data_IF_584595573249
#
_entry.id   IF_584595573249
#
_cell.length_a   1.000
_cell.length_b   1.000
_cell.length_c   1.000
_cell.angle_alpha   90.00
_cell.angle_beta   90.00
_cell.angle_gamma   90.00
#
_symmetry.space_group_name_H-M   'P 1'
#
loop_
_entity.id
_entity.type
_entity.pdbx_description
1 polymer ?
#
# COMPACT_ATOMS: atom_id res chain seq x y z
N UNK A 1 -12.44 -5.46 -12.18
CA UNK A 1 -11.42 -5.01 -12.51
C UNK A 1 -10.11 -5.79 -12.07
N UNK A 2 -8.75 -5.66 -13.17
CA UNK A 2 -7.25 -6.15 -12.73
C UNK A 2 -6.56 -5.63 -13.45
N UNK A 3 -5.62 -4.88 -12.61
CA UNK A 3 -4.38 -4.00 -13.05
C UNK A 3 -2.78 -4.93 -12.50
N UNK A 4 -1.95 -4.43 -13.19
CA UNK A 4 -0.60 -5.15 -12.66
C UNK A 4 0.04 -4.32 -12.95
N UNK A 5 0.96 -3.52 -12.12
CA UNK A 5 2.30 -2.60 -13.06
C UNK A 5 3.46 -2.98 -12.15
N UNK A 6 4.58 -3.20 -13.07
CA UNK A 6 5.91 -3.57 -12.35
C UNK A 6 6.45 -1.89 -13.03
N UNK A 7 7.34 -1.87 -11.98
CA UNK A 7 8.05 -0.56 -12.01
C UNK A 7 9.50 -0.56 -11.37
N UNK A 8 10.31 0.32 -11.76
CA UNK A 8 12.00 0.27 -11.46
C UNK A 8 11.89 1.86 -11.73
N UNK A 9 12.29 2.45 -10.07
CA UNK A 9 12.97 3.58 -9.80
C UNK A 9 13.79 3.92 -9.27
N UNK A 10 14.78 5.10 -9.15
CA UNK A 10 16.06 5.34 -8.59
C UNK A 10 15.53 6.34 -7.45
N UNK A 11 16.29 5.78 -6.40
CA UNK A 11 16.20 6.84 -5.35
C UNK A 11 17.34 8.23 -5.69
N UNK A 12 16.91 8.87 -6.63
CA UNK A 12 18.01 10.01 -6.91
C UNK A 12 17.92 11.61 -5.60
N UNK A 13 17.31 11.16 -4.86
CA UNK A 13 17.17 12.06 -3.82
C UNK A 13 18.71 11.21 -2.78
N UNK A 14 18.48 10.44 -2.57
CA UNK A 14 19.52 9.37 -1.95
C UNK A 14 21.00 9.62 -2.85
N UNK A 15 20.97 9.80 -4.13
CA UNK A 15 22.41 9.71 -5.16
C UNK A 15 22.97 11.14 -4.48
N UNK A 16 21.56 11.95 -4.30
CA UNK A 16 22.73 13.67 -4.20
C UNK A 16 23.00 13.94 -2.92
N UNK A 17 22.46 13.19 -2.24
CA UNK A 17 22.80 13.28 -0.91
C UNK A 17 24.11 12.85 -0.92
N UNK A 18 24.29 11.52 -1.33
CA UNK A 18 25.67 11.02 -0.93
C UNK A 18 26.58 11.48 -2.33
N UNK A 19 26.10 12.06 -2.88
CA UNK A 19 27.35 12.76 -4.06
C UNK A 19 27.25 13.94 -3.66
N UNK A 20 26.87 14.64 -2.35
CA UNK A 20 26.75 16.10 -2.32
C UNK A 20 27.63 16.18 -0.59
N UNK A 21 28.13 15.05 0.08
CA UNK A 21 29.08 14.85 0.98
C UNK A 21 28.28 14.39 2.22
N UNK A 22 28.11 12.88 2.51
CA UNK A 22 28.98 12.26 3.91
C UNK A 22 28.34 13.08 5.15
N UNK A 23 27.17 13.56 5.39
CA UNK A 23 26.32 13.75 6.47
C UNK A 23 25.73 12.48 7.13
N UNK A 24 24.60 11.58 5.89
CA UNK A 24 24.59 10.61 6.15
C UNK A 24 25.42 9.33 6.01
N UNK A 25 26.10 9.72 4.63
CA UNK A 25 27.20 8.86 4.38
C UNK A 25 27.55 8.41 5.35
N UNK A 26 28.12 8.90 6.12
CA UNK A 26 28.94 8.51 7.54
C UNK A 26 28.05 7.42 8.42
N UNK A 27 26.68 6.75 8.25
CA UNK A 27 25.95 6.08 8.88
C UNK A 27 25.30 5.18 8.19
N UNK A 28 25.77 4.65 6.96
CA UNK A 28 25.68 4.02 5.78
C UNK A 28 26.50 3.34 5.45
N UNK A 29 27.72 2.66 5.96
CA UNK A 29 28.31 1.89 5.44
C UNK A 29 27.60 0.68 4.76
N UNK A 30 27.51 0.70 3.71
CA UNK A 30 27.40 -0.86 2.53
C UNK A 30 28.28 -1.21 2.50
N UNK A 31 28.38 -2.36 2.34
CA UNK A 31 29.66 -3.39 2.43
C UNK A 31 29.28 -4.45 1.31
N UNK A 32 30.33 -4.97 0.62
CA UNK A 32 30.11 -6.56 0.15
C UNK A 32 30.37 -7.27 1.10
N UNK A 33 30.15 -8.91 0.21
CA UNK A 33 30.52 -10.26 1.10
C UNK A 33 31.68 -10.30 1.65
N UNK A 34 32.83 -9.23 1.02
CA UNK A 34 33.84 -9.39 1.93
C UNK A 34 34.60 -7.81 3.12
N UNK A 35 33.42 -7.23 3.22
CA UNK A 35 33.35 -6.07 4.06
C UNK A 35 33.79 -5.22 3.03
N UNK A 36 34.01 -4.84 1.77
CA UNK A 36 34.22 -3.45 1.28
C UNK A 36 33.04 -2.95 1.07
N UNK A 37 33.44 -1.23 1.15
CA UNK A 37 32.19 -0.51 1.18
C UNK A 37 31.97 -0.29 -0.58
N UNK A 38 30.63 -0.28 -0.68
CA UNK A 38 30.26 -0.29 -1.99
C UNK A 38 29.62 0.66 -2.31
N UNK A 39 29.47 1.40 -3.78
CA UNK A 39 28.39 2.20 -4.17
C UNK A 39 26.66 2.39 -3.50
N UNK A 40 26.06 3.51 -2.73
CA UNK A 40 25.33 3.05 -2.12
C UNK A 40 24.09 3.64 -3.08
N UNK A 41 23.91 3.87 -3.97
CA UNK A 41 22.87 4.06 -5.44
C UNK A 41 21.91 2.63 -5.43
N UNK A 42 21.05 3.15 -4.78
CA UNK A 42 19.54 2.57 -4.47
C UNK A 42 18.53 2.58 -5.57
N UNK A 43 17.79 1.21 -6.33
CA UNK A 43 16.96 1.82 -6.87
C UNK A 43 15.61 0.67 -6.49
N UNK A 44 14.68 1.00 -6.39
CA UNK A 44 13.50 0.32 -6.13
C UNK A 44 12.78 -0.28 -7.23
N UNK A 45 12.51 -1.72 -7.11
CA UNK A 45 11.84 -2.19 -8.07
C UNK A 45 10.51 -3.14 -7.63
N UNK A 46 9.39 -3.21 -8.35
CA UNK A 46 8.33 -2.93 -7.57
C UNK A 46 7.43 -3.78 -8.47
N UNK A 47 6.42 -4.50 -7.78
CA UNK A 47 5.47 -5.21 -8.45
C UNK A 47 3.96 -5.02 -7.68
N UNK A 48 3.11 -4.66 -8.70
CA UNK A 48 1.25 -4.43 -8.09
C UNK A 48 0.65 -5.35 -8.71
N UNK A 49 -0.28 -6.01 -7.75
CA UNK A 49 -1.10 -6.76 -8.50
C UNK A 49 -2.68 -6.35 -7.82
N UNK A 50 -3.34 -5.56 -9.15
CA UNK A 50 -4.75 -5.08 -8.40
C UNK A 50 -5.56 -5.95 -8.73
N UNK A 51 -6.92 -6.17 -7.60
CA UNK A 51 -7.77 -6.91 -8.23
C UNK A 51 -8.81 -6.10 -7.24
N UNK A 52 -10.12 -5.80 -8.28
CA UNK A 52 -11.34 -5.30 -7.96
C UNK A 52 -12.98 -5.79 -8.06
N UNK A 53 -13.62 -6.37 -7.50
CA UNK A 53 -14.97 -6.55 -7.83
C UNK A 53 -16.12 -5.58 -6.98
N UNK A 54 -16.59 -4.82 -7.57
CA UNK A 54 -17.67 -3.62 -6.85
C UNK A 54 -19.45 -4.38 -7.57
N UNK A 55 -20.16 -4.46 -7.11
CA UNK A 55 -21.16 -5.21 -7.12
C UNK A 55 -22.31 -3.82 -6.99
N UNK A 56 -23.39 -3.42 -7.26
CA UNK A 56 -24.35 -2.74 -6.63
C UNK A 56 -25.94 -3.21 -7.41
N UNK A 57 -27.08 -3.31 -6.33
CA UNK A 57 -28.57 -3.15 -6.85
C UNK A 57 -29.17 -2.44 -6.23
N UNK A 58 -29.58 -1.75 -6.84
CA UNK A 58 -30.49 0.30 -6.73
C UNK A 58 -32.04 -0.56 -7.63
N UNK A 59 -32.78 0.29 -7.00
CA UNK A 59 -33.87 -0.03 -7.25
C UNK A 59 -34.91 1.41 -7.32
N UNK A 60 -35.33 1.83 -7.99
CA UNK A 60 -36.12 3.74 -7.83
C UNK A 60 -37.67 3.27 -8.50
N UNK A 61 -38.56 3.99 -7.60
CA UNK A 61 -40.15 4.72 -8.28
C UNK A 61 -39.82 5.05 -9.36
N UNK A 62 -41.18 5.32 -10.60
CA UNK A 62 -41.29 6.27 -11.28
C UNK A 62 -41.04 7.37 -10.98
N UNK A 63 -40.15 8.33 -12.04
CA UNK A 63 -39.86 9.69 -11.80
C UNK A 63 -40.88 10.87 -11.92
N UNK A 64 -42.01 10.19 -12.09
CA UNK A 64 -42.98 11.31 -12.84
C UNK A 64 -43.91 11.30 -11.36
N UNK A 65 -43.85 10.40 -10.60
CA UNK A 65 -45.01 10.47 -9.41
C UNK A 65 -44.31 11.65 -8.23
N UNK A 66 -45.27 12.36 -7.89
CA UNK A 66 -44.88 13.49 -6.27
C UNK A 66 -44.29 12.66 -5.77
N UNK A 67 -44.14 11.65 -5.08
CA UNK A 67 -43.04 10.98 -4.26
C UNK A 67 -42.65 9.86 -5.12
N UNK A 68 -40.79 10.16 -4.85
CA UNK A 68 -39.93 9.47 -5.23
C UNK A 68 -38.89 8.59 -4.47
N UNK A 69 -38.07 7.77 -4.60
CA UNK A 69 -37.13 7.05 -3.85
C UNK A 69 -36.27 6.26 -4.82
N UNK A 70 -35.12 6.46 -4.93
CA UNK A 70 -34.64 5.56 -5.09
C UNK A 70 -33.48 5.22 -3.46
N UNK A 71 -33.20 3.66 -3.47
CA UNK A 71 -32.21 2.63 -2.50
C UNK A 71 -31.36 1.51 -3.31
N UNK A 72 -30.57 1.64 -2.61
CA UNK A 72 -29.61 0.12 -2.97
C UNK A 72 -28.86 -0.17 -1.92
N UNK A 73 -28.38 -1.46 -2.41
CA UNK A 73 -27.33 -2.26 -1.90
C UNK A 73 -26.02 -1.81 -2.69
N UNK A 74 -24.90 -2.08 -1.77
CA UNK A 74 -23.46 -1.93 -2.33
C UNK A 74 -22.39 -3.04 -2.35
N UNK A 75 -21.69 -3.36 -2.08
CA UNK A 75 -20.72 -4.39 -2.17
C UNK A 75 -19.15 -4.10 -3.10
N UNK A 76 -18.50 -3.98 -2.12
CA UNK A 76 -16.97 -3.92 -2.70
C UNK A 76 -15.73 -4.71 -2.00
N UNK A 77 -14.85 -5.44 -3.17
CA UNK A 77 -14.02 -5.96 -2.84
C UNK A 77 -12.82 -5.44 -3.28
N UNK A 78 -11.63 -5.20 -2.99
CA UNK A 78 -10.03 -5.29 -3.56
C UNK A 78 -9.23 -5.78 -2.95
N UNK A 79 -8.06 -6.24 -3.67
CA UNK A 79 -6.53 -6.93 -3.11
C UNK A 79 -6.06 -6.17 -3.73
N UNK A 80 -4.67 -6.09 -3.23
CA UNK A 80 -3.85 -5.52 -3.78
C UNK A 80 -2.24 -6.34 -3.21
N UNK A 81 -1.81 -6.92 -3.79
CA UNK A 81 -0.40 -7.44 -3.33
C UNK A 81 0.50 -6.39 -4.09
N UNK A 82 0.94 -6.36 -2.71
CA UNK A 82 2.29 -5.26 -2.57
C UNK A 82 3.79 -6.06 -2.65
N UNK A 83 4.75 -6.02 -4.07
CA UNK A 83 6.22 -6.22 -3.87
C UNK A 83 6.79 -5.33 -4.54
N UNK A 84 7.76 -4.42 -3.12
CA UNK A 84 8.95 -3.49 -3.44
C UNK A 84 10.34 -3.84 -2.79
N UNK A 85 11.34 -4.24 -3.71
CA UNK A 85 12.33 -4.48 -3.56
C UNK A 85 13.79 -3.27 -3.73
N UNK A 86 14.01 -2.88 -2.67
CA UNK A 86 15.08 -1.73 -2.56
C UNK A 86 16.46 -2.23 -2.46
N UNK A 87 16.91 -2.33 -4.18
CA UNK A 87 18.26 -2.90 -4.34
C UNK A 87 19.08 -1.96 -4.23
N UNK A 88 20.21 -2.46 -3.73
CA UNK A 88 21.79 -1.57 -3.66
C UNK A 88 22.73 -3.39 -4.53
N UNK A 89 23.39 -2.64 -5.83
CA UNK A 89 24.18 -3.43 -6.47
C UNK A 89 25.43 -3.76 -5.29
N UNK A 90 26.08 -5.07 -5.63
CA UNK A 90 26.83 -5.55 -4.64
C UNK A 90 26.94 -5.48 -2.91
N UNK A 91 25.18 -5.38 -2.68
CA UNK A 91 25.28 -5.20 -1.38
C UNK A 91 25.49 -6.73 -0.78
N UNK A 92 25.91 -7.17 0.32
CA UNK A 92 26.79 -7.96 1.12
C UNK A 92 25.43 -8.97 2.11
N UNK A 93 25.18 -10.39 2.10
CA UNK A 93 24.13 -10.96 2.50
C UNK A 93 24.06 -10.63 4.00
N UNK A 94 25.31 -10.19 4.70
CA UNK A 94 24.88 -9.72 6.23
C UNK A 94 24.10 -8.77 6.34
N UNK A 95 23.95 -7.59 5.48
CA UNK A 95 23.27 -6.72 5.43
C UNK A 95 21.50 -6.52 4.21
N UNK A 96 21.89 -7.61 3.86
CA UNK A 96 20.70 -7.83 2.88
C UNK A 96 19.43 -8.57 3.90
N UNK A 97 18.25 -8.44 3.08
CA UNK A 97 16.87 -9.20 3.84
C UNK A 97 17.27 -10.97 3.43
N UNK A 98 16.90 -11.45 3.98
CA UNK A 98 17.06 -12.80 4.18
C UNK A 98 16.34 -13.43 3.26
N UNK A 99 17.10 -14.34 2.54
CA UNK A 99 16.27 -14.74 0.88
C UNK A 99 16.13 -13.81 0.06
N UNK A 100 16.91 -12.64 -0.11
CA UNK A 100 16.55 -11.61 -0.89
C UNK A 100 18.12 -10.73 -1.29
N UNK A 101 18.98 -11.44 -1.70
CA UNK A 101 20.53 -11.21 -2.09
C UNK A 101 20.44 -9.60 -2.47
N UNK A 102 21.22 -8.59 -2.09
CA UNK A 102 21.22 -7.19 -2.60
C UNK A 102 20.29 -6.37 -2.31
N UNK A 103 19.27 -6.90 -1.53
CA UNK A 103 17.79 -6.45 -0.96
C UNK A 103 18.52 -5.25 0.36
N UNK A 104 18.10 -4.03 1.09
CA UNK A 104 18.31 -3.66 1.65
C UNK A 104 16.68 -3.68 2.77
N UNK A 105 15.37 -3.01 1.88
CA UNK A 105 14.51 -2.99 2.47
C UNK A 105 13.94 -3.78 1.06
N UNK A 106 12.82 -4.41 2.09
CA UNK A 106 11.22 -5.60 1.51
C UNK A 106 10.29 -5.07 1.95
N UNK A 107 9.26 -5.18 1.42
CA UNK A 107 7.76 -4.62 1.01
C UNK A 107 6.95 -6.00 0.14
N UNK A 108 6.87 -6.84 0.79
CA UNK A 108 5.44 -7.99 0.12
C UNK A 108 4.62 -8.30 1.36
N UNK A 109 3.51 -7.22 0.94
CA UNK A 109 2.19 -7.19 1.43
C UNK A 109 0.91 -7.72 0.71
N UNK A 110 -0.06 -8.04 0.63
CA UNK A 110 -1.65 -8.53 0.85
C UNK A 110 -2.53 -7.45 1.42
N UNK A 111 -2.88 -6.47 0.87
CA UNK A 111 -4.15 -5.73 1.32
C UNK A 111 -5.21 -5.52 1.10
N UNK A 112 -6.16 -6.37 2.32
CA UNK A 112 -7.65 -6.50 1.60
C UNK A 112 -8.54 -5.32 1.85
N UNK A 113 -9.25 -4.74 1.24
CA UNK A 113 -10.32 -3.72 1.26
C UNK A 113 -12.01 -4.23 1.06
N UNK A 114 -12.61 -4.36 1.59
CA UNK A 114 -13.74 -4.62 1.75
C UNK A 114 -15.01 -3.25 2.21
N UNK A 115 -16.08 -2.71 1.11
CA UNK A 115 -16.85 -2.13 1.40
C UNK A 115 -18.25 -2.97 1.32
N UNK A 116 -19.09 -2.92 2.41
CA UNK A 116 -21.06 -2.99 2.36
C UNK A 116 -21.54 -1.93 2.49
N UNK A 117 -22.44 -1.31 1.89
CA UNK A 117 -22.79 0.14 2.34
C UNK A 117 -24.06 -0.47 1.67
N UNK A 118 -25.41 0.44 2.35
CA UNK A 118 -26.92 0.70 2.51
C UNK A 118 -26.81 2.42 1.94
N UNK A 119 -27.59 2.28 0.82
CA UNK A 119 -28.52 4.18 0.86
C UNK A 119 -29.76 4.16 0.22
N UNK A 120 -30.39 5.07 0.35
CA UNK A 120 -31.55 5.46 0.21
C UNK A 120 -31.80 7.23 0.17
N UNK A 121 -32.27 7.69 -0.95
CA UNK A 121 -33.60 8.62 -0.73
C UNK A 121 -34.52 8.66 -1.05
N UNK A 122 -35.57 9.65 -0.70
CA UNK A 122 -36.88 10.42 -0.51
C UNK A 122 -36.84 11.58 -0.80
N UNK A 123 -37.43 11.72 -2.39
CA UNK A 123 -38.00 13.03 -2.66
C UNK A 123 -40.00 13.05 -2.72
N UNK A 124 -40.24 14.28 -1.94
CA UNK A 124 -41.75 14.53 -2.20
C UNK A 124 -41.60 16.07 -2.74
N UNK A 125 -42.78 15.92 -3.13
CA UNK A 125 -43.44 17.49 -4.04
C UNK A 125 -44.05 17.96 -3.15
N UNK A 126 -44.14 18.99 -2.27
CA UNK A 126 -44.76 19.38 -1.55
C UNK A 126 -45.22 20.66 -2.51
N UNK A 127 -44.96 21.15 -3.49
CA UNK A 127 -45.87 21.82 -4.14
C UNK A 127 -45.35 21.80 -5.82
N UNK A 128 -46.06 22.31 -6.85
CA UNK A 128 -45.52 22.26 -8.09
C UNK A 128 -43.81 22.85 -8.52
N UNK A 129 -43.94 23.54 -7.53
CA UNK A 129 -42.59 24.21 -7.68
C UNK A 129 -41.53 24.18 -6.02
N UNK A 130 -41.77 23.33 -4.74
CA UNK A 130 -41.32 22.54 -4.12
C UNK A 130 -40.93 21.41 -3.70
N UNK A 131 -39.57 20.73 -4.04
CA UNK A 131 -40.03 19.20 -3.83
C UNK A 131 -38.75 19.50 -2.15
N UNK A 132 -39.15 18.54 -1.44
CA UNK A 132 -38.33 17.67 -0.63
C UNK A 132 -37.34 16.73 -0.85
N UNK A 133 -36.37 16.55 0.16
CA UNK A 133 -35.53 15.52 -0.29
C UNK A 133 -34.51 15.16 0.93
N UNK A 134 -35.03 13.97 1.24
CA UNK A 134 -34.06 13.55 2.35
C UNK A 134 -32.76 12.18 1.88
N UNK A 135 -32.16 11.61 2.14
CA UNK A 135 -30.98 10.33 1.73
C UNK A 135 -30.08 10.78 3.04
N UNK A 136 -29.83 8.90 2.78
CA UNK A 136 -29.05 8.63 3.53
C UNK A 136 -27.85 7.46 3.23
N UNK A 137 -26.59 7.26 3.73
CA UNK A 137 -25.71 6.14 3.72
C UNK A 137 -25.47 5.63 5.00
N UNK A 138 -25.59 3.88 5.30
CA UNK A 138 -25.04 3.29 6.11
C UNK A 138 -23.85 2.52 5.61
N UNK A 139 -22.83 2.49 5.97
CA UNK A 139 -21.86 1.77 5.34
C UNK A 139 -20.72 1.06 6.43
N UNK A 140 -20.19 -0.13 6.45
CA UNK A 140 -19.48 -0.91 6.86
C UNK A 140 -17.54 -0.71 6.08
N UNK A 141 -16.99 -1.39 6.40
CA UNK A 141 -15.83 -0.77 5.76
C UNK A 141 -14.80 -1.56 6.76
N UNK A 142 -14.13 -3.28 6.29
CA UNK A 142 -13.12 -3.54 6.85
C UNK A 142 -11.95 -3.70 5.89
N UNK A 143 -10.82 -3.76 6.28
CA UNK A 143 -9.27 -3.48 5.90
C UNK A 143 -8.53 -4.41 6.76
N UNK A 144 -7.64 -5.47 6.29
CA UNK A 144 -6.74 -6.17 6.38
C UNK A 144 -5.04 -5.68 5.36
N UNK A 145 -4.23 -6.00 6.16
CA UNK A 145 -2.87 -6.06 5.71
C UNK A 145 -1.86 -7.01 6.26
N UNK A 146 -1.88 -7.69 5.77
CA UNK A 146 -0.66 -8.91 5.98
C UNK A 146 0.12 -9.35 5.06
N UNK A 147 1.52 -9.56 5.61
CA UNK A 147 2.84 -9.47 4.60
C UNK A 147 3.71 -8.92 5.86
N UNK A 148 5.00 -8.69 5.25
CA UNK A 148 6.42 -8.39 5.79
C UNK A 148 6.82 -6.81 4.85
N UNK A 149 7.41 -5.90 6.03
CA UNK A 149 8.34 -5.01 5.56
C UNK A 149 9.13 -4.61 6.59
N UNK A 150 10.27 -4.00 5.88
CA UNK A 150 11.51 -3.88 6.86
C UNK A 150 13.10 -4.24 5.97
N UNK A 151 14.08 -3.66 6.92
CA UNK A 151 15.34 -3.96 6.51
C UNK A 151 16.57 -5.12 6.87
N UNK A 152 17.21 -5.37 5.85
CA UNK A 152 17.81 -6.33 5.94
C UNK A 152 18.59 -6.81 7.59
N UNK A 153 19.41 -7.91 7.58
CA UNK A 153 20.23 -8.08 9.41
C UNK A 153 20.85 -7.08 8.95
N UNK A 154 21.59 -6.55 10.44
CA UNK A 154 22.75 -6.07 10.43
C UNK A 154 23.69 -6.31 11.45
N UNK A 155 24.06 -7.54 11.30
CA UNK A 155 24.72 -8.46 12.64
C UNK A 155 25.57 -7.28 12.91
N UNK A 156 25.71 -6.99 13.70
CA UNK A 156 27.01 -5.83 14.81
C UNK A 156 26.56 -4.36 14.91
N UNK A 157 25.89 -4.27 14.82
CA UNK A 157 24.79 -2.92 15.13
C UNK A 157 23.84 -2.36 16.30
N UNK A 158 23.95 -2.09 17.05
CA UNK A 158 22.84 -1.48 17.98
C UNK A 158 21.34 -1.94 17.80
N UNK A 159 21.16 -1.46 16.36
CA UNK A 159 19.75 -2.23 15.83
C UNK A 159 19.69 -3.53 15.71
N UNK A 160 20.18 -4.35 15.58
CA UNK A 160 20.25 -5.79 16.01
C UNK A 160 19.10 -6.11 16.80
N UNK A 161 18.94 -5.64 17.75
CA UNK A 161 18.01 -6.06 18.91
C UNK A 161 17.00 -5.43 18.69
N UNK A 162 16.69 -4.53 17.83
CA UNK A 162 15.47 -3.71 17.23
C UNK A 162 14.26 -4.41 16.42
N UNK A 163 13.67 -4.06 15.76
CA UNK A 163 12.62 -4.37 14.84
C UNK A 163 13.22 -4.36 13.24
N UNK A 164 14.63 -3.73 13.38
CA UNK A 164 15.69 -4.54 12.11
C UNK A 164 16.46 -5.38 12.11
N UNK A 165 16.43 -6.15 13.29
CA UNK A 165 17.32 -7.51 13.41
C UNK A 165 17.05 -8.56 12.11
N UNK A 166 16.39 -8.36 11.32
CA UNK A 166 16.72 -9.52 10.09
C UNK A 166 15.22 -10.09 9.95
N UNK A 167 14.27 -9.90 10.73
CA UNK A 167 13.15 -10.84 11.28
C UNK A 167 12.35 -9.43 10.56
N UNK A 168 12.32 -8.41 10.19
CA UNK A 168 11.61 -7.32 9.33
C UNK A 168 10.20 -7.54 10.40
N UNK A 169 9.71 -6.02 10.92
CA UNK A 169 8.02 -6.16 11.45
C UNK A 169 7.54 -7.14 9.88
N UNK A 170 6.42 -7.94 11.16
CA UNK A 170 5.73 -9.11 10.21
C UNK A 170 4.34 -7.94 10.71
N UNK A 171 3.65 -7.08 9.88
CA UNK A 171 2.65 -6.07 10.01
C UNK A 171 1.48 -7.18 9.80
N UNK A 172 1.15 -7.89 11.00
CA UNK A 172 -0.50 -8.16 10.87
C UNK A 172 -1.14 -7.00 10.78
N UNK A 173 -1.59 -7.09 10.11
CA UNK A 173 -2.66 -6.01 10.05
C UNK A 173 -4.06 -5.83 11.14
N UNK A 174 -3.61 -4.89 11.63
CA UNK A 174 -4.93 -5.11 13.04
C UNK A 174 -6.20 -4.93 11.88
#
# INVERSE_FOLDING_TARGET
>A
TYAENDYTDYAEAYDSYYENKGGLAYWFYYQDSAGATIDPRQRVIGTDHFKKLSQELRIASPQDEPLRFVGGVFFQRQSNAIHQDYKIDGLGPQVSVNGFPGTLWLTQQERIDKDYAAFGELSFDLTPELTLTAGGRLFKYDNSLIGFFGFGRNPGNDFSDGPFNGAGSTATGV
#
